data_IF_433519963879
#
_entry.id   IF_433519963879
#
_cell.length_a   1.000
_cell.length_b   1.000
_cell.length_c   1.000
_cell.angle_alpha   90.00
_cell.angle_beta   90.00
_cell.angle_gamma   90.00
#
_symmetry.space_group_name_H-M   'P 1'
#
loop_
_entity.id
_entity.type
_entity.pdbx_description
1 polymer ?
#
# COMPACT_ATOMS: atom_id res chain seq x y z
N UNK A 1 -8.10 7.34 21.23
CA UNK A 1 -6.91 7.48 20.73
C UNK A 1 -6.63 5.71 20.18
N UNK A 2 -6.52 5.59 18.92
CA UNK A 2 -6.20 4.30 18.32
C UNK A 2 -4.84 4.57 18.46
N UNK A 3 -4.08 3.30 18.77
CA UNK A 3 -2.56 3.14 18.51
C UNK A 3 -2.43 2.73 17.11
N UNK A 4 -1.53 3.54 17.22
CA UNK A 4 -1.13 3.31 15.25
C UNK A 4 -0.82 1.83 15.07
N UNK A 5 -1.24 1.12 14.14
CA UNK A 5 -0.82 -0.09 13.77
C UNK A 5 1.00 -0.13 13.66
N UNK A 6 2.16 0.00 14.58
CA UNK A 6 3.51 -0.47 13.90
C UNK A 6 3.67 -1.43 12.74
N UNK A 7 3.88 -1.37 11.31
CA UNK A 7 4.06 -1.66 10.72
C UNK A 7 5.86 -1.43 10.42
N UNK A 8 6.60 -2.75 10.58
CA UNK A 8 7.71 -2.86 10.52
C UNK A 8 8.62 -2.45 8.97
N UNK A 9 9.47 -1.75 8.45
CA UNK A 9 10.16 -1.52 7.38
C UNK A 9 10.40 -2.74 7.05
N UNK A 10 10.78 -3.86 7.72
CA UNK A 10 11.07 -5.56 7.14
C UNK A 10 9.92 -5.70 6.88
N UNK A 11 8.33 -5.48 6.95
CA UNK A 11 7.02 -5.94 6.93
C UNK A 11 6.70 -5.85 5.12
N UNK A 12 6.91 -7.25 5.12
CA UNK A 12 6.76 -7.89 3.43
C UNK A 12 5.24 -7.69 3.58
N UNK A 13 4.68 -6.85 2.64
CA UNK A 13 3.24 -6.53 1.42
C UNK A 13 3.28 -7.40 0.42
N UNK A 14 2.41 -8.35 0.28
CA UNK A 14 2.03 -8.87 -0.47
C UNK A 14 0.32 -8.63 -1.46
N UNK A 15 0.11 -8.11 -2.48
CA UNK A 15 -1.11 -8.49 -2.90
C UNK A 15 -1.68 -9.17 -3.16
N UNK A 16 -2.95 -9.39 -2.70
CA UNK A 16 -3.65 -10.69 -2.49
C UNK A 16 -3.72 -10.96 -4.45
N UNK A 17 -4.28 -12.57 -4.40
CA UNK A 17 -3.96 -13.02 -5.66
C UNK A 17 -5.22 -12.80 -6.55
N UNK A 18 -6.58 -12.76 -5.56
CA UNK A 18 -7.97 -12.09 -5.94
C UNK A 18 -8.26 -10.98 -6.31
N UNK A 19 -7.22 -10.15 -5.89
CA UNK A 19 -7.42 -8.37 -5.84
C UNK A 19 -6.58 -8.37 -7.60
N UNK A 20 -7.94 -7.67 -8.11
CA UNK A 20 -8.01 -7.17 -9.71
C UNK A 20 -7.42 -6.06 -10.18
N UNK A 21 -6.88 -5.37 -10.47
CA UNK A 21 -6.17 -4.28 -10.67
C UNK A 21 -6.13 -3.82 -11.93
N UNK A 22 -6.48 -2.52 -12.31
CA UNK A 22 -6.01 -1.83 -13.40
C UNK A 22 -5.23 -0.53 -13.48
N UNK A 23 -4.16 -0.65 -13.88
CA UNK A 23 -3.60 0.78 -13.53
C UNK A 23 -3.68 1.77 -15.44
N UNK A 24 -3.80 2.92 -15.16
CA UNK A 24 -3.98 3.46 -16.20
C UNK A 24 -2.91 5.23 -16.00
N UNK A 25 -2.98 5.87 -17.14
CA UNK A 25 -1.93 7.01 -17.05
C UNK A 25 -2.44 7.81 -15.63
N UNK A 26 -1.64 7.68 -14.33
CA UNK A 26 -2.15 8.74 -13.42
C UNK A 26 -3.08 7.81 -12.15
N UNK A 27 -3.82 6.74 -13.00
CA UNK A 27 -4.79 6.48 -11.78
C UNK A 27 -4.99 4.46 -11.84
N UNK A 28 -5.23 4.19 -11.02
CA UNK A 28 -5.42 2.85 -10.68
C UNK A 28 -6.81 2.32 -9.90
N UNK A 29 -7.70 1.88 -10.60
CA UNK A 29 -8.58 1.19 -10.47
C UNK A 29 -8.61 -0.51 -9.61
N UNK A 30 -8.65 -0.89 -8.38
CA UNK A 30 -8.71 -2.28 -7.66
C UNK A 30 -9.99 -2.44 -7.41
N UNK A 31 -10.41 -3.22 -7.75
CA UNK A 31 -11.57 -4.27 -7.66
C UNK A 31 -11.16 -4.68 -6.50
N UNK A 32 -11.98 -4.30 -5.41
CA UNK A 32 -12.54 -4.73 -3.95
C UNK A 32 -13.51 -6.83 -4.21
N UNK A 33 -12.50 -7.83 -4.07
CA UNK A 33 -13.44 -9.19 -3.99
C UNK A 33 -14.23 -8.94 -3.11
N UNK A 34 -14.10 -8.64 -1.88
CA UNK A 34 -14.58 -8.99 -0.78
C UNK A 34 -16.40 -7.81 -1.20
N UNK A 35 -16.08 -7.19 -1.03
CA UNK A 35 -17.37 -6.17 -1.59
C UNK A 35 -18.17 -5.90 -2.79
N UNK A 36 -17.29 -6.30 -3.83
CA UNK A 36 -17.50 -5.72 -5.25
C UNK A 36 -17.33 -4.21 -5.62
N UNK A 37 -16.49 -4.25 -4.88
CA UNK A 37 -16.74 -2.11 -4.73
C UNK A 37 -15.33 -1.63 -5.34
N UNK A 38 -15.37 -0.85 -6.25
CA UNK A 38 -14.00 0.05 -6.83
C UNK A 38 -13.34 0.97 -6.08
N UNK A 39 -12.02 0.36 -5.76
CA UNK A 39 -11.14 1.40 -4.66
C UNK A 39 -10.02 2.12 -6.45
N UNK A 40 -10.89 3.55 -6.30
CA UNK A 40 -9.61 4.03 -6.87
C UNK A 40 -8.29 4.52 -6.09
N UNK A 41 -7.06 4.94 -6.81
CA UNK A 41 -6.06 5.02 -6.34
C UNK A 41 -5.29 6.34 -7.36
N UNK A 42 -4.95 7.17 -6.65
CA UNK A 42 -4.64 8.78 -7.53
C UNK A 42 -2.92 8.65 -6.93
N UNK A 43 -1.92 9.39 -7.89
CA UNK A 43 -0.52 9.49 -7.93
C UNK A 43 -0.28 8.69 -7.07
N UNK A 44 0.18 9.22 -5.15
CA UNK A 44 0.91 8.37 -4.76
C UNK A 44 0.82 7.20 -4.21
N UNK A 45 -0.89 7.23 -4.14
CA UNK A 45 -1.56 5.65 -3.96
C UNK A 45 -1.68 4.70 -5.07
N UNK A 46 -1.24 5.19 -6.46
CA UNK A 46 -0.98 4.15 -7.58
C UNK A 46 -0.07 4.04 -7.85
N UNK A 47 1.62 5.11 -6.99
CA UNK A 47 2.57 4.64 -7.17
C UNK A 47 2.90 3.40 -6.17
N UNK A 48 2.35 3.33 -4.54
CA UNK A 48 2.50 2.35 -3.82
C UNK A 48 2.06 1.31 -4.58
N UNK A 49 0.82 1.21 -5.33
CA UNK A 49 0.29 0.05 -5.62
C UNK A 49 1.59 -0.44 -6.75
N UNK A 50 2.13 0.11 -7.67
CA UNK A 50 3.35 -0.53 -8.31
C UNK A 50 4.37 -0.77 -7.74
N UNK A 51 4.48 -0.21 -6.82
CA UNK A 51 5.87 -0.68 -5.97
C UNK A 51 5.80 -1.86 -5.36
N UNK A 52 4.55 -2.09 -5.00
CA UNK A 52 3.90 -3.47 -3.76
C UNK A 52 3.97 -4.71 -4.99
N UNK A 53 3.52 -4.86 -6.19
CA UNK A 53 4.25 -5.77 -7.20
C UNK A 53 5.64 -5.50 -7.53
N UNK A 54 6.31 -5.00 -7.62
CA UNK A 54 7.68 -4.97 -7.69
C UNK A 54 9.13 -5.07 -6.53
N UNK A 55 8.31 -4.40 -5.52
CA UNK A 55 9.12 -3.87 -4.03
C UNK A 55 8.56 -4.49 -2.90
N UNK A 56 8.13 -5.75 -1.84
CA UNK A 56 8.27 -6.13 -1.16
C UNK A 56 7.84 -5.53 -0.09
N UNK A 57 8.57 -4.77 0.12
CA UNK A 57 9.14 -4.12 1.63
C UNK A 57 8.66 -3.05 2.34
N UNK A 58 7.89 -2.61 2.96
CA UNK A 58 7.11 -1.31 3.67
C UNK A 58 8.12 -0.18 3.66
N UNK A 59 9.62 -0.76 3.78
CA UNK A 59 10.98 0.11 4.19
C UNK A 59 10.95 1.07 2.82
N UNK A 60 10.70 0.12 1.57
CA UNK A 60 11.91 0.29 0.58
C UNK A 60 10.51 0.91 -0.67
N UNK A 61 9.50 0.95 -0.01
CA UNK A 61 8.02 1.54 -1.08
C UNK A 61 8.04 2.66 -0.06
N UNK A 62 8.09 3.24 0.96
CA UNK A 62 8.42 4.45 1.81
C UNK A 62 9.52 5.50 1.09
N UNK A 63 10.87 4.85 0.74
CA UNK A 63 11.94 5.37 0.67
C UNK A 63 12.08 5.68 -0.79
N UNK A 64 10.99 4.71 -1.48
CA UNK A 64 11.06 4.82 -2.72
C UNK A 64 10.04 6.48 -3.25
N UNK A 65 9.28 6.44 -2.62
CA UNK A 65 8.28 7.44 -2.56
C UNK A 65 8.57 8.48 -1.77
N UNK A 66 9.40 8.66 -0.78
CA UNK A 66 10.09 9.92 -0.44
C UNK A 66 10.95 10.37 -1.97
N UNK A 67 11.94 9.50 -1.98
CA UNK A 67 12.96 10.10 -3.35
C UNK A 67 12.11 10.78 -4.04
N UNK A 68 11.23 9.96 -4.74
CA UNK A 68 10.51 10.56 -6.02
C UNK A 68 9.76 11.64 -5.93
N UNK A 69 9.68 11.97 -4.72
CA UNK A 69 8.00 13.14 -4.68
C UNK A 69 8.57 14.03 -3.79
N UNK A 70 9.92 13.84 -3.49
CA UNK A 70 10.62 14.90 -2.27
C UNK A 70 9.57 15.45 -0.84
N UNK A 71 9.19 14.47 -0.57
CA UNK A 71 7.99 14.19 0.64
C UNK A 71 8.97 14.15 2.43
N UNK A 72 8.90 14.69 2.88
CA UNK A 72 8.57 14.51 4.05
C UNK A 72 8.24 12.95 4.79
N UNK A 73 9.80 12.23 5.02
CA UNK A 73 9.37 10.81 5.73
C UNK A 73 8.37 10.30 6.73
N UNK A 74 8.27 11.03 7.72
CA UNK A 74 6.97 10.53 8.50
C UNK A 74 5.97 11.16 7.97
N UNK A 75 5.50 12.60 7.11
CA UNK A 75 4.29 12.50 6.57
C UNK A 75 3.80 11.07 5.33
N UNK A 76 5.29 10.71 4.76
CA UNK A 76 5.16 10.00 3.85
C UNK A 76 4.92 8.45 4.51
N UNK A 77 5.46 7.78 5.58
CA UNK A 77 4.95 6.94 6.59
C UNK A 77 3.94 7.16 7.40
N UNK A 78 3.27 8.13 7.24
CA UNK A 78 1.50 7.96 7.78
C UNK A 78 0.72 7.77 7.33
N UNK A 79 0.88 8.58 5.60
CA UNK A 79 0.01 8.56 4.48
C UNK A 79 0.05 6.90 3.80
N UNK A 80 1.26 6.67 3.26
CA UNK A 80 1.31 5.29 3.26
C UNK A 80 0.88 4.24 4.19
N UNK A 81 1.37 4.32 5.41
CA UNK A 81 0.80 3.28 5.80
C UNK A 81 -0.73 3.49 6.64
N UNK A 82 -1.84 4.45 6.37
CA UNK A 82 -3.05 4.35 6.09
C UNK A 82 -3.53 4.29 5.42
N UNK A 83 -3.16 4.03 4.01
CA UNK A 83 -3.38 3.36 2.72
C UNK A 83 -3.40 1.94 2.68
N UNK A 84 -2.10 1.80 3.13
CA UNK A 84 -1.98 -0.17 3.32
C UNK A 84 -2.59 -0.63 4.28
N UNK A 85 -3.36 -0.22 5.16
CA UNK A 85 -4.29 -0.46 6.43
C UNK A 85 -5.39 -0.01 5.74
N UNK A 86 -6.08 0.32 5.06
CA UNK A 86 -7.04 0.48 4.83
C UNK A 86 -7.15 -0.85 3.38
N UNK A 87 -6.67 -1.06 2.43
CA UNK A 87 -6.10 -2.02 1.51
C UNK A 87 -6.01 -3.10 2.08
N UNK A 88 -5.79 -3.35 3.52
CA UNK A 88 -5.28 -4.62 4.08
C UNK A 88 -7.21 -4.90 4.93
N UNK A 89 -7.46 -3.86 5.14
CA UNK A 89 -8.89 -4.53 5.95
C UNK A 89 -9.95 -4.67 4.61
N UNK A 90 -9.53 -4.17 3.41
CA UNK A 90 -10.46 -4.49 2.52
C UNK A 90 -9.79 -6.08 1.48
N UNK A 91 -8.78 -6.61 2.20
CA UNK A 91 -8.43 -7.75 2.06
C UNK A 91 -7.25 -8.20 0.07
N UNK A 92 -7.27 -7.06 -0.02
CA UNK A 92 -6.57 -6.49 -1.38
C UNK A 92 -4.56 -6.51 -0.79
N UNK A 93 -4.60 -6.39 0.21
CA UNK A 93 -3.16 -6.67 0.42
C UNK A 93 -2.87 -7.41 1.90
N UNK A 94 -1.76 -8.04 1.51
CA UNK A 94 -1.38 -8.68 3.42
C UNK A 94 -0.36 -8.07 3.58
N UNK A 95 0.00 -8.53 5.00
CA UNK A 95 1.39 -7.97 5.74
C UNK A 95 1.73 -9.75 5.98
N UNK A 96 2.74 -9.94 5.43
CA UNK A 96 3.36 -11.49 5.59
C UNK A 96 4.80 -10.77 6.02
N UNK A 97 4.90 -10.97 8.10
CA UNK A 97 6.32 -10.13 8.89
C UNK A 97 5.65 -9.87 10.41
N UNK A 98 4.85 -11.25 10.85
CA UNK A 98 5.03 -11.69 12.13
C UNK A 98 5.05 -13.07 11.89
N UNK A 99 6.57 -13.19 11.95
CA UNK A 99 7.02 -14.55 12.55
C UNK A 99 6.93 -14.59 13.91
N UNK A 100 6.50 -14.99 14.30
CA UNK A 100 6.11 -15.23 16.28
C UNK A 100 7.15 -16.08 16.69
#
# INVERSE_FOLDING_TARGET
MATPARIATDTTLTISSDAVSTSTPGETVILDPASGKYFGLDGVGTRVWELLQTAPTYGTVVATIVDEYDVDADTCERDVRALLVDLRDRGLVRFEGESA
#
